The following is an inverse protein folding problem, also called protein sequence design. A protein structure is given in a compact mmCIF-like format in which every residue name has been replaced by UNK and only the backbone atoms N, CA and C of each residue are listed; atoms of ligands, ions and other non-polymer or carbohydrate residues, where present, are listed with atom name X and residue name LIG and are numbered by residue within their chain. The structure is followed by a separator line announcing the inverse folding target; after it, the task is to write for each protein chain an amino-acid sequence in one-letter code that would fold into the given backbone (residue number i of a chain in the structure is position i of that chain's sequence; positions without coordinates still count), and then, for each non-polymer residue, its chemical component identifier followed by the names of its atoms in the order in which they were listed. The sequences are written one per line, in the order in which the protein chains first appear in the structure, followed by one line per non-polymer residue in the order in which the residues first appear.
data_IF_863418229846
#
_entry.id   IF_863418229846
#
_cell.length_a   1.000
_cell.length_b   1.000
_cell.length_c   1.000
_cell.angle_alpha   90.00
_cell.angle_beta   90.00
_cell.angle_gamma   90.00
#
_symmetry.space_group_name_H-M   'P 1'
#
loop_
_entity.id
_entity.type
_entity.pdbx_description
1 polymer ?
#
# COMPACT_ATOMS: atom_id res chain seq x y z
N UNK A 1 6.25 6.48 -24.89
CA UNK A 1 6.07 6.78 -23.65
C UNK A 1 6.73 6.03 -22.28
N UNK A 2 6.74 6.88 -21.65
CA UNK A 2 7.39 6.56 -19.78
C UNK A 2 6.41 5.64 -19.60
N UNK A 3 7.35 4.46 -18.90
CA UNK A 3 6.60 3.36 -18.30
C UNK A 3 6.16 3.68 -17.25
N UNK A 4 4.51 3.75 -17.26
CA UNK A 4 3.46 4.21 -15.82
C UNK A 4 4.20 3.82 -14.05
N UNK A 5 4.40 4.37 -13.63
CA UNK A 5 5.08 4.23 -11.88
C UNK A 5 3.98 3.42 -11.15
N UNK A 6 4.40 2.63 -10.61
CA UNK A 6 4.07 1.70 -9.79
C UNK A 6 4.13 2.09 -8.46
N UNK A 7 3.16 2.87 -7.53
CA UNK A 7 4.07 3.35 -6.10
C UNK A 7 3.27 2.49 -4.79
N UNK A 8 4.12 2.02 -4.23
CA UNK A 8 4.06 1.50 -3.11
C UNK A 8 3.86 2.25 -1.57
N UNK A 9 3.20 1.38 -0.29
CA UNK A 9 3.39 2.11 0.72
C UNK A 9 4.18 1.69 1.69
N UNK A 10 5.47 1.92 2.40
CA UNK A 10 5.82 1.08 3.49
C UNK A 10 5.77 1.70 4.54
N UNK A 11 5.76 1.12 5.64
CA UNK A 11 5.66 1.40 7.27
C UNK A 11 6.88 1.44 7.76
N UNK A 12 7.89 0.69 7.60
CA UNK A 12 9.21 0.38 7.92
C UNK A 12 10.70 0.43 6.52
N UNK A 13 11.38 0.24 7.52
CA UNK A 13 12.50 -0.06 5.96
C UNK A 13 12.32 -1.43 5.48
N UNK A 14 11.93 -2.42 6.02
CA UNK A 14 12.33 -4.03 5.63
C UNK A 14 10.80 -3.80 4.81
N UNK A 15 10.20 -3.32 4.95
CA UNK A 15 8.32 -3.25 4.02
C UNK A 15 8.89 -2.24 3.19
N UNK A 16 9.97 -0.97 2.78
CA UNK A 16 10.15 -0.48 1.84
C UNK A 16 10.85 -1.34 0.81
N UNK A 17 12.15 -1.99 1.27
CA UNK A 17 12.81 -3.12 0.63
C UNK A 17 12.05 -3.76 0.11
N UNK A 18 11.26 -4.81 0.23
CA UNK A 18 10.70 -5.72 0.00
C UNK A 18 9.42 -4.99 -1.05
N UNK A 19 8.98 -3.85 -0.95
CA UNK A 19 7.70 -3.06 -1.80
C UNK A 19 8.95 -3.18 -3.29
N UNK A 20 10.01 -2.35 -2.78
CA UNK A 20 10.63 -2.19 -4.35
C UNK A 20 11.26 -3.34 -4.87
N UNK A 21 11.53 -4.54 -4.35
CA UNK A 21 12.51 -5.83 -4.38
C UNK A 21 11.24 -6.70 -5.75
N UNK A 22 9.77 -6.12 -4.93
CA UNK A 22 8.59 -6.92 -5.64
C UNK A 22 7.99 -6.63 -6.99
N UNK A 23 8.75 -5.48 -7.69
CA UNK A 23 8.59 -4.57 -8.80
C UNK A 23 8.29 -3.20 -8.44
N UNK A 24 7.84 -2.87 -7.01
CA UNK A 24 7.46 -0.69 -7.32
C UNK A 24 8.37 -0.30 -7.57
N UNK A 25 8.34 1.06 -8.50
CA UNK A 25 9.23 1.63 -8.86
C UNK A 25 9.33 2.79 -8.22
N UNK A 26 8.33 3.27 -7.06
CA UNK A 26 8.90 4.16 -6.26
C UNK A 26 8.06 3.24 -4.36
N UNK A 27 8.55 3.86 -3.89
CA UNK A 27 7.60 3.79 -2.52
C UNK A 27 7.46 4.81 -1.78
N UNK A 28 6.82 5.06 -0.72
CA UNK A 28 6.12 6.27 -0.28
C UNK A 28 6.27 5.77 1.25
N UNK A 29 6.66 6.61 2.10
CA UNK A 29 7.04 6.85 3.40
C UNK A 29 6.75 7.43 4.45
N UNK A 30 6.28 7.53 5.84
CA UNK A 30 6.28 8.50 6.81
C UNK A 30 7.63 8.76 7.44
N UNK A 31 8.10 9.91 7.75
CA UNK A 31 8.83 10.40 8.87
C UNK A 31 8.11 10.49 10.30
N UNK A 32 8.96 10.75 11.05
CA UNK A 32 8.39 11.05 12.52
C UNK A 32 7.47 12.22 12.49
N UNK A 33 7.91 13.45 11.68
CA UNK A 33 7.15 14.61 11.93
C UNK A 33 6.39 14.38 10.22
N UNK A 34 4.94 15.10 10.70
CA UNK A 34 4.37 16.02 9.36
C UNK A 34 3.59 14.73 8.35
N UNK A 35 3.40 13.75 9.24
CA UNK A 35 2.93 12.31 8.39
C UNK A 35 1.61 11.70 9.07
N UNK A 36 0.35 11.98 8.14
CA UNK A 36 -0.51 11.22 9.38
C UNK A 36 -0.87 10.06 9.73
N UNK A 37 -0.03 9.09 9.43
CA UNK A 37 0.16 7.52 10.25
C UNK A 37 0.89 8.00 11.49
N UNK A 38 0.54 8.64 12.73
CA UNK A 38 1.06 8.34 13.62
C UNK A 38 1.85 7.60 14.12
N UNK A 39 1.03 6.31 14.35
CA UNK A 39 1.29 5.18 14.88
C UNK A 39 1.74 3.89 14.20
N UNK A 40 1.80 4.12 12.50
CA UNK A 40 3.57 3.72 11.84
C UNK A 40 4.84 3.76 12.67
N UNK A 41 5.21 2.63 12.31
CA UNK A 41 6.69 2.66 12.90
C UNK A 41 6.81 4.15 12.40
N UNK A 42 7.08 4.40 11.45
CA UNK A 42 7.70 5.96 10.70
C UNK A 42 9.54 5.94 11.05
N UNK A 43 9.98 6.83 9.59
CA UNK A 43 11.20 6.17 9.88
C UNK A 43 11.64 7.15 10.22
N UNK A 44 13.03 7.45 10.67
CA UNK A 44 14.05 8.15 11.29
C UNK A 44 14.75 8.44 9.81
N UNK A 45 15.62 9.84 10.10
CA UNK A 45 16.58 10.31 8.91
C UNK A 45 17.37 9.54 8.54
N UNK A 46 17.76 9.17 9.34
CA UNK A 46 18.72 7.52 9.14
C UNK A 46 17.88 6.22 8.33
N UNK A 47 17.08 6.08 8.72
CA UNK A 47 16.14 5.15 7.87
C UNK A 47 15.74 5.84 6.21
N UNK A 48 15.93 6.89 6.48
CA UNK A 48 15.30 7.56 4.80
C UNK A 48 16.53 7.22 4.36
N UNK A 49 17.63 7.75 4.74
CA UNK A 49 19.28 7.86 4.38
C UNK A 49 19.29 6.17 3.59
N UNK A 50 19.21 5.22 4.45
CA UNK A 50 19.40 4.24 4.05
C UNK A 50 18.47 3.45 2.94
N UNK A 51 17.44 4.21 3.04
CA UNK A 51 16.22 3.84 2.10
C UNK A 51 16.65 4.30 0.85
N UNK A 52 17.22 5.69 0.39
CA UNK A 52 17.62 6.37 -0.33
C UNK A 52 18.60 5.29 -0.90
N UNK A 53 19.43 5.21 -0.07
CA UNK A 53 20.45 4.38 -1.26
C UNK A 53 20.52 3.21 -1.72
N UNK A 54 19.23 2.65 -1.29
CA UNK A 54 19.41 1.17 -1.54
C UNK A 54 18.34 1.59 -2.80
N UNK A 55 17.22 2.44 -2.37
CA UNK A 55 15.96 2.35 -4.35
C UNK A 55 17.46 3.17 -5.24
N UNK A 56 18.37 3.65 -4.93
CA UNK A 56 19.47 4.43 -5.88
C UNK A 56 20.55 3.24 -6.75
N UNK A 57 20.56 2.34 -5.92
CA UNK A 57 21.05 1.15 -6.57
C UNK A 57 20.06 0.27 -7.28
N UNK A 58 18.25 0.30 -7.18
CA UNK A 58 17.64 0.06 -8.12
C UNK A 58 17.21 0.88 -8.84
N UNK A 59 17.75 1.92 -9.21
CA UNK A 59 17.06 3.34 -9.94
C UNK A 59 14.94 3.01 -9.85
N UNK A 60 15.27 3.06 -8.54
CA UNK A 60 14.08 3.29 -7.69
C UNK A 60 14.07 4.36 -6.70
N UNK A 61 12.41 5.28 -6.93
CA UNK A 61 12.36 6.33 -5.98
C UNK A 61 12.33 6.32 -4.28
N UNK A 62 12.00 7.26 -4.00
CA UNK A 62 11.64 7.18 -2.42
C UNK A 62 10.58 9.02 -2.46
N UNK A 63 9.56 8.58 -1.74
CA UNK A 63 8.78 9.60 -1.07
C UNK A 63 8.60 9.86 0.09
N UNK A 64 8.02 10.92 0.36
CA UNK A 64 8.05 11.07 1.76
C UNK A 64 6.83 11.96 2.35
N UNK A 65 5.96 11.66 2.56
CA UNK A 65 4.12 12.39 3.11
C UNK A 65 4.74 13.12 4.13
N UNK A 66 4.41 14.53 3.96
CA UNK A 66 4.49 15.86 5.22
C UNK A 66 2.59 16.20 4.53
N UNK A 67 2.15 15.03 4.94
CA UNK A 67 0.38 15.42 4.82
C UNK A 67 -0.96 15.51 5.80
N UNK A 68 0.13 15.55 7.00
CA UNK A 68 -0.68 16.44 7.95
C UNK A 68 -1.41 17.26 7.28
N UNK A 69 -2.66 18.20 8.18
CA UNK A 69 -2.74 19.24 8.21
C UNK A 69 -1.72 20.13 9.49
N UNK A 70 -1.15 20.89 8.82
CA UNK A 70 -0.10 21.39 10.09
C UNK A 70 -0.21 22.80 11.06
N UNK A 71 -0.72 23.03 12.11
CA UNK A 71 -1.11 23.66 13.08
C UNK A 71 0.59 24.50 13.34
N UNK A 72 0.59 25.65 13.54
CA UNK A 72 1.53 26.59 13.96
C UNK A 72 2.91 26.14 14.79
N UNK A 73 2.21 25.00 15.89
CA UNK A 73 3.07 24.39 16.74
C UNK A 73 3.91 23.05 15.96
N UNK A 74 3.25 22.07 14.47
CA UNK A 74 3.56 21.39 14.33
C UNK A 74 4.74 22.20 12.73
N UNK A 75 4.65 22.95 12.38
CA UNK A 75 5.43 24.14 11.86
C UNK A 75 7.42 24.32 12.60
N UNK A 76 7.62 23.86 13.57
CA UNK A 76 8.77 24.00 14.26
C UNK A 76 9.83 22.91 13.32
N UNK A 77 10.94 23.53 13.06
CA UNK A 77 11.96 22.61 12.54
C UNK A 77 11.61 22.36 10.96
N UNK A 78 10.80 22.93 10.16
CA UNK A 78 9.76 22.21 9.07
C UNK A 78 11.18 22.77 8.02
N UNK A 79 12.02 23.75 7.97
CA UNK A 79 12.95 24.35 7.40
C UNK A 79 14.21 23.24 7.13
N UNK A 80 14.32 22.64 8.40
CA UNK A 80 15.73 21.89 8.76
C UNK A 80 15.40 20.37 8.32
N UNK A 81 14.03 20.13 8.54
CA UNK A 81 13.98 18.60 8.46
C UNK A 81 13.61 18.93 6.70
N UNK A 82 13.21 19.87 5.73
CA UNK A 82 13.36 19.39 4.59
C UNK A 82 14.58 19.63 3.98
N UNK A 83 15.69 20.45 4.28
CA UNK A 83 17.12 20.33 4.07
C UNK A 83 17.16 18.85 4.32
N UNK A 84 17.58 18.21 5.14
CA UNK A 84 18.04 16.73 5.92
C UNK A 84 16.94 15.86 4.90
N UNK A 85 15.99 16.20 4.74
CA UNK A 85 15.37 15.12 3.22
C UNK A 85 16.02 15.00 2.10
N UNK A 86 16.00 16.63 1.57
CA UNK A 86 17.21 16.72 0.04
C UNK A 86 18.45 16.26 0.08
N UNK A 87 19.09 16.17 1.51
CA UNK A 87 20.34 15.72 1.63
C UNK A 87 20.18 14.28 1.65
N UNK A 88 19.57 13.66 1.97
CA UNK A 88 18.80 11.87 2.27
C UNK A 88 18.99 11.51 0.69
N UNK A 89 18.72 12.52 -0.27
CA UNK A 89 18.44 12.39 -1.83
C UNK A 89 16.99 11.61 -1.96
N UNK A 90 15.66 12.36 -0.95
CA UNK A 90 14.52 12.01 -1.29
C UNK A 90 14.09 12.58 -2.39
N UNK A 91 13.30 11.67 -3.19
CA UNK A 91 12.67 12.19 -4.75
C UNK A 91 11.82 13.08 -4.75
N UNK A 92 10.41 13.00 -3.78
CA UNK A 92 9.15 13.73 -3.66
C UNK A 92 8.84 14.03 -2.11
N UNK A 93 8.27 14.92 -2.09
CA UNK A 93 7.16 15.09 -1.02
C UNK A 93 5.72 15.30 -1.08
N UNK A 94 5.17 14.44 -0.21
CA UNK A 94 3.56 14.76 -0.62
C UNK A 94 3.04 15.15 0.26
N UNK A 95 2.10 16.09 0.47
CA UNK A 95 1.84 17.01 1.27
C UNK A 95 0.18 17.74 0.97
N UNK A 96 -0.22 18.34 1.76
CA UNK A 96 -1.67 19.07 1.70
C UNK A 96 -1.63 20.24 1.92
N UNK A 97 -0.33 20.75 2.33
CA UNK A 97 -0.15 22.35 3.27
C UNK A 97 0.70 23.09 1.82
N UNK A 98 0.00 24.28 1.12
CA UNK A 98 0.53 25.08 0.65
C UNK A 98 1.40 25.58 1.05
N UNK A 99 1.68 25.91 2.72
CA UNK A 99 3.07 26.48 3.30
C UNK A 99 4.16 25.44 3.43
N UNK A 100 4.01 24.20 3.74
CA UNK A 100 4.73 23.66 3.24
C UNK A 100 5.99 23.26 1.96
N UNK A 101 4.31 22.98 0.82
CA UNK A 101 5.08 23.33 0.05
C UNK A 101 5.67 24.35 -0.82
N UNK A 102 5.47 26.13 -0.46
CA UNK A 102 6.40 26.98 -0.44
C UNK A 102 7.61 27.03 0.25
N UNK A 103 7.77 26.59 1.21
CA UNK A 103 9.11 26.06 1.94
C UNK A 103 9.69 25.42 1.49
N UNK A 104 9.32 24.39 1.23
CA UNK A 104 9.75 23.36 0.34
C UNK A 104 10.84 23.75 -1.17
N UNK A 105 10.22 24.43 -2.00
CA UNK A 105 10.64 25.18 -3.19
C UNK A 105 11.52 26.15 -2.35
N UNK A 106 11.84 26.62 -1.60
CA UNK A 106 12.74 27.51 -0.57
C UNK A 106 13.95 27.13 -0.44
N UNK A 107 13.72 26.32 0.16
CA UNK A 107 15.01 25.59 1.24
C UNK A 107 15.85 24.31 0.68
N UNK A 108 14.39 23.19 0.13
CA UNK A 108 15.05 21.96 -1.07
C UNK A 108 14.41 22.09 -2.38
N UNK A 109 14.75 22.47 -3.13
CA UNK A 109 14.37 22.48 -4.57
C UNK A 109 14.72 22.13 -5.46
N UNK A 110 15.42 20.86 -4.71
CA UNK A 110 15.70 19.63 -5.36
C UNK A 110 14.47 18.30 -5.75
N UNK A 111 14.14 18.56 -4.33
CA UNK A 111 12.33 17.93 -4.04
C UNK A 111 11.33 18.16 -4.60
N UNK A 112 11.05 17.15 -5.42
CA UNK A 112 9.50 17.51 -5.75
C UNK A 112 8.48 17.53 -5.78
N UNK A 113 7.21 18.49 -5.39
CA UNK A 113 6.31 18.46 -4.45
C UNK A 113 5.30 17.85 -5.40
N UNK A 114 4.48 16.66 -4.80
CA UNK A 114 3.40 16.11 -5.29
C UNK A 114 2.50 17.02 -4.12
N UNK A 115 1.00 17.27 -4.93
CA UNK A 115 -0.26 17.22 -3.76
C UNK A 115 -1.16 16.13 -3.81
N UNK A 116 -1.19 16.18 -2.32
CA UNK A 116 -1.77 15.00 -1.71
C UNK A 116 -3.47 15.09 -1.90
N UNK A 117 -3.63 13.97 -2.04
CA UNK A 117 -5.13 13.46 -2.40
C UNK A 117 -6.40 14.27 -1.50
N UNK A 118 -5.61 14.29 -0.09
CA UNK A 118 -6.26 15.15 0.85
C UNK A 118 -6.52 16.36 0.19
N UNK A 119 -6.31 16.90 -0.90
CA UNK A 119 -6.78 18.41 -1.79
C UNK A 119 -7.85 18.04 -1.88
N UNK A 120 -8.27 16.98 -2.19
CA UNK A 120 -10.18 16.61 -2.75
C UNK A 120 -9.60 17.32 -4.60
N UNK A 121 -8.86 17.01 -5.32
CA UNK A 121 -8.63 17.37 -6.25
C UNK A 121 -9.87 16.00 -7.53
N UNK A 122 -10.80 17.07 -7.94
CA UNK A 122 -11.94 16.09 -8.80
C UNK A 122 -11.85 16.88 -10.28
N UNK A 123 -11.01 17.69 -10.88
CA UNK A 123 -10.94 18.34 -12.04
C UNK A 123 -9.65 19.14 -12.34
N UNK A 124 -9.63 19.41 -13.69
CA UNK A 124 -8.58 20.11 -14.61
C UNK A 124 -8.23 21.17 -14.02
N UNK A 125 -9.41 22.10 -13.86
CA UNK A 125 -8.82 23.63 -13.35
C UNK A 125 -8.24 23.83 -11.95
N UNK A 126 -9.00 22.92 -10.82
CA UNK A 126 -8.10 23.08 -9.89
C UNK A 126 -6.55 22.38 -9.88
N UNK A 127 -6.14 21.54 -10.55
CA UNK A 127 -4.89 21.10 -10.89
C UNK A 127 -4.18 21.56 -11.61
N UNK A 128 -4.50 23.01 -12.91
CA UNK A 128 -3.90 23.96 -13.52
C UNK A 128 -3.84 24.94 -12.47
N UNK A 129 -4.70 25.35 -11.53
CA UNK A 129 -4.27 26.34 -10.43
C UNK A 129 -2.78 25.57 -9.71
N UNK A 130 -2.77 23.69 -9.27
CA UNK A 130 -1.43 23.90 -8.51
C UNK A 130 -0.62 23.68 -9.32
N UNK A 131 -0.71 23.68 -11.01
CA UNK A 131 0.66 23.71 -11.56
C UNK A 131 1.59 25.07 -11.54
N UNK A 132 0.54 26.26 -11.33
CA UNK A 132 1.09 28.06 -10.57
C UNK A 132 2.42 27.92 -9.69
N UNK A 133 1.76 26.78 -9.08
CA UNK A 133 2.78 26.84 -7.79
C UNK A 133 4.12 25.99 -7.76
N UNK A 134 4.52 25.70 -9.33
CA UNK A 134 5.83 24.76 -9.19
C UNK A 134 5.57 23.43 -8.43
N UNK A 135 4.19 22.69 -8.77
CA UNK A 135 3.94 21.22 -8.55
C UNK A 135 4.48 20.10 -9.45
N UNK A 136 4.71 19.12 -9.55
CA UNK A 136 5.35 18.01 -10.45
C UNK A 136 3.94 17.17 -10.55
N UNK A 137 3.33 17.05 -9.43
CA UNK A 137 2.29 15.88 -9.53
C UNK A 137 0.97 16.30 -8.78
N UNK A 138 0.01 15.57 -9.13
CA UNK A 138 -1.20 15.73 -8.68
C UNK A 138 -2.34 14.47 -8.30
N UNK A 139 -2.08 14.10 -6.65
CA UNK A 139 -2.86 12.67 -6.24
C UNK A 139 -4.63 12.90 -6.77
N UNK A 140 -4.86 12.75 -7.76
CA UNK A 140 -6.36 12.89 -7.48
C UNK A 140 -7.50 12.39 -6.19
N UNK A 141 -8.55 12.74 -6.18
CA UNK A 141 -9.16 12.50 -5.10
C UNK A 141 -9.68 10.91 -5.32
N UNK A 142 -10.21 9.96 -4.14
CA UNK A 142 -10.60 8.85 -4.91
C UNK A 142 -12.00 8.42 -4.85
N UNK A 143 -12.26 9.90 -4.82
CA UNK A 143 -14.13 9.94 -5.73
C UNK A 143 -14.29 10.24 -6.83
N UNK A 144 -12.99 9.97 -7.64
CA UNK A 144 -13.27 10.24 -9.11
C UNK A 144 -13.54 8.79 -9.79
N UNK A 145 -14.39 9.03 -10.94
CA UNK A 145 -15.01 8.40 -11.82
C UNK A 145 -13.78 7.72 -13.02
N UNK A 146 -13.30 6.91 -13.45
CA UNK A 146 -12.64 6.59 -14.39
C UNK A 146 -13.06 7.23 -15.91
N UNK A 147 -14.59 8.04 -16.37
CA UNK A 147 -14.89 9.12 -17.17
C UNK A 147 -14.26 10.55 -16.47
N UNK A 148 -14.19 10.92 -15.61
CA UNK A 148 -13.82 11.65 -14.83
C UNK A 148 -12.14 11.94 -14.91
N UNK A 149 -11.33 10.94 -14.31
CA UNK A 149 -9.98 11.06 -14.79
C UNK A 149 -9.71 10.91 -16.13
N UNK A 150 -10.45 10.09 -17.08
CA UNK A 150 -10.25 10.31 -18.61
C UNK A 150 -9.91 12.30 -19.14
N UNK A 151 -11.52 12.48 -18.45
CA UNK A 151 -11.43 13.75 -19.17
C UNK A 151 -10.47 14.93 -18.36
N UNK A 152 -10.44 14.38 -16.83
CA UNK A 152 -9.01 15.08 -16.50
C UNK A 152 -7.83 15.27 -17.51
N UNK A 153 -7.26 13.91 -17.55
CA UNK A 153 -5.98 13.85 -18.26
C UNK A 153 -6.16 14.29 -20.01
N UNK A 154 -6.82 14.46 -20.26
CA UNK A 154 -7.16 14.98 -21.56
C UNK A 154 -6.77 17.04 -21.05
N UNK A 155 -7.27 17.21 -20.37
CA UNK A 155 -7.31 18.74 -20.11
C UNK A 155 -5.97 19.20 -18.84
N UNK A 156 -5.23 18.68 -18.64
CA UNK A 156 -3.72 18.78 -18.07
C UNK A 156 -2.55 18.14 -18.40
N UNK A 157 -1.52 18.75 -18.49
CA UNK A 157 -0.09 18.23 -18.65
C UNK A 157 0.29 17.86 -17.07
N UNK A 158 0.35 17.83 -16.27
CA UNK A 158 0.46 17.83 -14.70
C UNK A 158 0.10 16.46 -14.79
N UNK A 159 2.04 15.73 -13.86
CA UNK A 159 1.32 14.58 -13.57
C UNK A 159 0.30 13.83 -12.55
N UNK A 160 -0.94 13.07 -13.21
CA UNK A 160 -1.65 12.72 -12.39
C UNK A 160 -1.04 11.21 -11.53
N UNK A 161 -1.82 11.00 -10.70
CA UNK A 161 -1.35 9.73 -9.60
C UNK A 161 -3.26 9.32 -8.95
N UNK A 162 -3.26 7.94 -9.11
CA UNK A 162 -4.44 7.29 -8.85
C UNK A 162 -4.21 6.40 -8.02
N UNK A 163 -5.34 6.18 -6.92
CA UNK A 163 -5.39 5.26 -6.04
C UNK A 163 -5.95 3.79 -6.87
N UNK A 164 -5.22 2.41 -6.66
CA UNK A 164 -5.98 1.48 -7.48
C UNK A 164 -5.64 0.00 -6.54
N UNK A 165 -5.59 -0.03 -5.57
CA UNK A 165 -5.82 -0.18 -4.28
C UNK A 165 -5.68 -0.27 -2.90
N UNK A 166 -6.29 -0.74 -1.97
CA UNK A 166 -6.21 -0.62 -0.52
C UNK A 166 -7.34 0.37 0.55
N UNK A 167 -7.18 0.49 0.78
CA UNK A 167 -7.90 0.74 2.70
C UNK A 167 -8.68 2.52 1.72
N UNK A 168 -10.50 2.37 1.16
CA UNK A 168 -11.05 3.62 1.59
C UNK A 168 -11.02 4.04 2.74
N UNK A 169 -11.86 5.56 2.42
CA UNK A 169 -11.93 6.56 3.62
C UNK A 169 -13.93 7.04 3.38
N UNK A 170 -14.29 6.88 4.57
CA UNK A 170 -16.03 7.03 4.58
C UNK A 170 -15.86 8.66 4.50
N UNK A 171 -14.94 9.23 4.72
CA UNK A 171 -15.01 10.86 4.59
C UNK A 171 -14.48 11.20 3.03
N UNK A 172 -14.79 12.44 2.74
CA UNK A 172 -14.37 12.50 0.92
C UNK A 172 -13.07 13.07 0.91
N UNK A 173 -11.70 12.72 0.60
CA UNK A 173 -10.62 12.38 0.13
C UNK A 173 -9.53 12.34 1.65
N UNK A 174 -10.38 11.84 2.39
CA UNK A 174 -10.00 11.52 3.26
C UNK A 174 -9.60 12.85 4.78
N UNK A 175 -10.36 13.66 4.32
CA UNK A 175 -10.61 14.51 5.78
C UNK A 175 -11.74 14.12 6.71
N UNK A 176 -11.41 14.03 7.47
CA UNK A 176 -12.46 13.35 8.57
C UNK A 176 -12.26 14.11 10.07
N UNK A 177 -13.28 14.14 10.66
CA UNK A 177 -13.89 14.54 11.86
C UNK A 177 -14.57 13.69 13.29
N UNK A 178 -14.45 12.15 12.70
CA UNK A 178 -15.26 11.40 13.32
C UNK A 178 -14.66 10.82 14.60
N UNK A 179 -13.29 11.09 14.16
CA UNK A 179 -12.27 10.01 15.39
C UNK A 179 -12.19 11.08 16.39
N UNK A 180 -12.08 12.61 15.76
CA UNK A 180 -11.87 13.89 17.05
C UNK A 180 -13.12 13.14 17.96
N UNK A 181 -14.58 13.58 17.41
CA UNK A 181 -15.87 13.07 18.00
C UNK A 181 -15.97 12.24 18.74
N UNK A 182 -14.97 11.07 18.20
CA UNK A 182 -15.67 9.72 18.93
C UNK A 182 -14.52 9.24 19.97
N UNK A 183 -13.33 10.03 19.82
CA UNK A 183 -12.13 9.54 20.65
C UNK A 183 -10.72 10.46 21.21
N UNK A 184 -11.39 11.71 21.00
CA UNK A 184 -10.70 12.58 20.91
C UNK A 184 -9.49 12.85 20.19
N UNK A 185 -9.36 12.19 19.13
CA UNK A 185 -8.12 12.01 18.10
C UNK A 185 -8.64 12.63 16.53
N UNK A 186 -7.17 13.37 16.68
CA UNK A 186 -7.55 14.65 15.45
C UNK A 186 -6.50 13.47 14.13
N UNK A 187 -8.16 13.00 13.46
CA UNK A 187 -7.49 12.26 11.85
C UNK A 187 -6.62 13.01 11.23
N UNK A 188 -6.81 13.97 11.13
CA UNK A 188 -6.52 15.07 10.07
C UNK A 188 -4.75 15.70 10.71
N UNK A 189 -4.41 14.78 11.82
CA UNK A 189 -3.06 15.30 12.30
C UNK A 189 -2.81 13.83 12.64
N UNK A 190 -3.16 12.78 12.22
CA UNK A 190 -2.33 11.54 12.29
C UNK A 190 -2.96 10.45 13.70
N UNK A 191 -4.22 11.14 14.35
CA UNK A 191 -4.80 10.29 15.05
C UNK A 191 -6.50 9.57 14.43
N UNK A 192 -6.49 8.92 13.53
CA UNK A 192 -7.40 8.04 12.75
C UNK A 192 -7.80 6.65 13.92
N UNK A 193 -8.63 6.72 13.97
CA UNK A 193 -8.96 5.48 15.13
C UNK A 193 -9.89 4.63 14.48
N UNK A 194 -9.88 4.98 13.06
CA UNK A 194 -10.94 3.78 11.99
C UNK A 194 -12.67 3.93 12.64
N UNK A 195 -12.47 4.75 13.43
CA UNK A 195 -14.23 4.85 13.99
C UNK A 195 -14.67 4.51 13.29
N UNK A 196 -15.36 4.90 11.62
CA UNK A 196 -16.35 4.26 10.67
C UNK A 196 -16.23 2.93 10.54
N UNK A 197 -15.29 2.32 10.70
CA UNK A 197 -14.94 0.46 10.67
C UNK A 197 -15.44 -0.22 12.12
N UNK A 198 -15.82 0.76 13.22
CA UNK A 198 -16.29 -0.21 14.45
C UNK A 198 -17.74 -0.86 14.00
N UNK A 199 -18.09 -1.82 14.64
CA UNK A 199 -19.02 -2.63 15.40
C UNK A 199 -20.10 -1.97 16.07
N UNK A 200 -21.32 -1.40 15.23
CA UNK A 200 -21.87 -0.34 16.01
C UNK A 200 -23.48 -0.81 15.80
N UNK A 201 -24.51 -0.60 16.73
CA UNK A 201 -25.48 -0.92 16.96
C UNK A 201 -26.98 0.34 16.80
N UNK A 202 -27.73 0.07 15.66
CA UNK A 202 -28.88 0.97 15.29
C UNK A 202 -29.76 0.93 15.83
N UNK A 203 -30.44 2.16 16.52
CA UNK A 203 -31.28 2.40 17.34
C UNK A 203 -32.66 3.50 16.71
N UNK A 204 -33.79 3.09 16.69
CA UNK A 204 -34.82 3.44 16.21
C UNK A 204 -35.83 4.82 17.61
N UNK A 205 -35.40 5.75 17.88
CA UNK A 205 -35.45 6.09 19.34
C UNK A 205 -34.74 4.99 20.31
N UNK A 206 -35.60 4.66 21.34
CA UNK A 206 -34.82 3.61 22.27
C UNK A 206 -35.45 1.97 21.32
N UNK A 207 -35.71 1.84 20.56
CA UNK A 207 -35.62 0.28 19.52
C UNK A 207 -34.66 0.38 19.15
N UNK A 208 -34.13 -1.19 19.28
CA UNK A 208 -32.63 -1.77 18.82
C UNK A 208 -33.07 -2.43 17.54
N UNK A 209 -32.64 -1.69 16.33
CA UNK A 209 -33.11 -2.04 14.91
C UNK A 209 -32.06 -3.77 14.87
N UNK A 210 -30.91 -3.23 14.89
CA UNK A 210 -29.76 -4.21 14.85
C UNK A 210 -30.17 -5.92 15.42
N UNK A 211 -30.18 -6.78 14.79
CA UNK A 211 -30.63 -8.11 15.23
C UNK A 211 -29.55 -8.87 16.42
N UNK A 212 -29.79 -9.74 16.86
CA UNK A 212 -28.52 -10.68 17.90
C UNK A 212 -27.37 -10.63 16.80
N UNK A 213 -25.98 -10.64 16.97
CA UNK A 213 -25.12 -10.98 15.87
C UNK A 213 -24.91 -9.94 14.65
N UNK A 214 -26.10 -9.25 13.79
CA UNK A 214 -25.70 -8.06 13.59
C UNK A 214 -24.77 -6.70 13.46
N UNK A 215 -24.25 -6.38 12.69
CA UNK A 215 -23.77 -5.48 13.30
C UNK A 215 -23.74 -3.96 11.90
N UNK A 216 -23.86 -2.51 11.93
CA UNK A 216 -23.65 -1.84 11.33
C UNK A 216 -21.98 -1.14 11.32
N UNK A 217 -21.59 -1.09 10.05
CA UNK A 217 -20.77 0.37 10.45
C UNK A 217 -20.47 1.09 9.17
N UNK A 218 -19.77 2.24 9.23
CA UNK A 218 -19.82 3.19 8.17
C UNK A 218 -18.74 3.30 6.64
N UNK A 219 -18.18 1.92 7.18
CA UNK A 219 -17.01 2.02 6.40
C UNK A 219 -17.17 1.32 4.81
N UNK A 220 -16.45 1.49 3.95
CA UNK A 220 -16.39 0.94 2.46
C UNK A 220 -15.37 -0.45 2.52
N UNK A 221 -15.92 -1.13 1.38
CA UNK A 221 -14.66 -2.23 1.27
C UNK A 221 -13.41 -1.30 0.93
N UNK A 222 -12.49 -2.49 1.09
CA UNK A 222 -10.91 -1.84 0.39
C UNK A 222 -10.99 -1.95 -1.20
N UNK A 223 -10.70 -0.53 -1.95
CA UNK A 223 -10.58 -0.65 -3.39
C UNK A 223 -9.48 -1.64 -4.02
N UNK A 224 -9.99 -2.22 -4.86
CA UNK A 224 -9.42 -3.30 -6.34
C UNK A 224 -9.75 -3.10 -7.37
N UNK A 225 -8.51 -2.09 -8.11
CA UNK A 225 -8.93 -1.66 -9.50
C UNK A 225 -8.21 -2.28 -10.43
N UNK A 226 -7.98 -4.06 -10.27
CA UNK A 226 -7.21 -4.78 -11.22
C UNK A 226 -7.54 -4.42 -12.82
N UNK A 227 -9.13 -4.41 -12.94
CA UNK A 227 -9.51 -4.27 -14.21
C UNK A 227 -9.63 -3.30 -14.89
N UNK A 228 -9.10 -1.89 -13.88
CA UNK A 228 -8.85 -0.54 -14.85
C UNK A 228 -7.40 -0.36 -15.30
N UNK A 229 -6.58 -1.15 -14.85
CA UNK A 229 -5.14 -0.86 -14.74
C UNK A 229 -4.72 -0.80 -16.67
N UNK A 230 -5.25 -1.31 -17.22
CA UNK A 230 -5.19 -1.17 -18.86
C UNK A 230 -5.69 -0.06 -19.44
N UNK A 231 -6.72 1.04 -19.31
CA UNK A 231 -7.21 1.75 -19.40
C UNK A 231 -6.45 2.58 -18.34
N UNK A 232 -5.91 2.93 -17.32
CA UNK A 232 -5.51 3.89 -16.68
C UNK A 232 -4.06 4.16 -17.49
N UNK A 233 -3.05 3.30 -17.65
CA UNK A 233 -1.86 3.29 -18.65
C UNK A 233 -2.29 4.02 -20.30
N UNK A 234 -3.57 3.27 -20.73
CA UNK A 234 -3.34 4.05 -21.68
C UNK A 234 -4.00 5.56 -21.60
N UNK A 235 -4.15 6.06 -20.52
CA UNK A 235 -4.50 7.38 -20.42
C UNK A 235 -3.39 8.08 -20.32
N UNK A 236 -2.38 7.37 -19.84
CA UNK A 236 -1.44 8.25 -19.69
C UNK A 236 -0.67 8.58 -18.25
N UNK A 237 -1.67 7.92 -17.06
CA UNK A 237 -1.73 8.36 -15.32
C UNK A 237 -0.21 8.10 -15.35
N UNK A 238 0.55 8.61 -14.70
CA UNK A 238 1.59 8.22 -14.48
C UNK A 238 2.08 8.16 -13.17
N UNK A 239 1.57 7.92 -12.65
CA UNK A 239 1.63 6.99 -10.96
C UNK A 239 0.27 6.03 -10.56
N UNK A 240 0.39 4.81 -10.57
CA UNK A 240 -0.37 3.54 -9.86
C UNK A 240 -0.09 3.54 -8.68
N UNK A 241 -1.14 4.08 -7.43
CA UNK A 241 -1.25 4.11 -5.85
C UNK A 241 -1.87 2.97 -5.06
N UNK A 242 -0.68 2.08 -4.46
CA UNK A 242 -1.22 1.28 -3.57
C UNK A 242 -1.12 2.04 -2.32
N UNK A 243 -3.02 1.49 -1.18
CA UNK A 243 -2.94 2.17 -0.03
C UNK A 243 -2.41 0.93 1.02
N UNK A 244 -1.64 1.37 2.02
CA UNK A 244 -1.24 0.13 3.09
C UNK A 244 0.38 0.03 4.20
N UNK A 245 0.18 1.70 4.42
CA UNK A 245 1.65 1.97 5.09
C UNK A 245 1.42 0.97 6.39
N UNK A 246 0.29 0.65 6.98
CA UNK A 246 0.37 -0.32 7.93
C UNK A 246 -0.41 -2.03 7.53
N UNK A 247 0.19 -2.11 6.53
CA UNK A 247 -0.18 -3.45 6.07
C UNK A 247 1.33 -4.44 6.34
N UNK A 248 0.98 -5.56 6.16
CA UNK A 248 2.01 -7.00 6.72
C UNK A 248 2.94 -6.88 5.42
N UNK A 249 4.69 -7.44 5.17
CA UNK A 249 5.41 -7.59 4.51
C UNK A 249 4.39 -8.68 3.38
N UNK A 250 4.12 -9.52 3.90
CA UNK A 250 3.51 -10.32 2.95
C UNK A 250 2.40 -9.75 2.24
N UNK A 251 1.76 -8.67 2.59
CA UNK A 251 0.49 -7.87 1.60
C UNK A 251 1.25 -7.05 0.80
N UNK A 252 2.22 -6.72 1.03
CA UNK A 252 2.96 -5.86 0.13
C UNK A 252 3.68 -6.46 -0.79
N UNK A 253 4.43 -7.94 -0.56
CA UNK A 253 5.24 -8.71 -1.39
C UNK A 253 3.58 -9.24 -2.79
N UNK A 254 2.54 -9.75 -2.01
CA UNK A 254 1.55 -10.44 -3.14
C UNK A 254 1.00 -9.25 -3.69
N UNK A 255 0.66 -7.83 -3.45
CA UNK A 255 -0.18 -6.67 -3.92
C UNK A 255 0.65 -6.19 -4.76
N UNK A 256 2.42 -5.77 -4.18
CA UNK A 256 2.75 -5.20 -5.73
C UNK A 256 3.22 -5.84 -6.61
N UNK A 257 3.74 -7.71 -6.36
CA UNK A 257 4.39 -8.26 -7.28
C UNK A 257 2.98 -8.92 -8.22
N UNK A 258 1.63 -8.59 -7.78
CA UNK A 258 0.84 -8.75 -8.94
C UNK A 258 0.58 -8.25 -9.47
N UNK A 259 0.26 -6.45 -9.40
CA UNK A 259 0.13 -5.20 -9.92
C UNK A 259 1.50 -5.12 -11.02
N UNK A 260 2.44 -5.28 -10.71
CA UNK A 260 3.74 -5.09 -11.24
C UNK A 260 3.51 -6.49 -12.48
N UNK A 261 3.51 -7.77 -12.27
CA UNK A 261 2.93 -8.46 -13.32
C UNK A 261 1.80 -8.55 -14.41
N UNK A 262 1.07 -8.01 -13.50
CA UNK A 262 -0.59 -7.45 -14.45
C UNK A 262 0.24 -5.70 -15.70
N UNK A 263 0.59 -5.15 -15.13
CA UNK A 263 1.12 -3.54 -15.75
C UNK A 263 1.99 -4.40 -17.01
N UNK A 264 3.44 -5.19 -16.55
CA UNK A 264 4.33 -6.07 -17.35
C UNK A 264 3.30 -6.87 -18.72
N UNK A 265 2.21 -7.32 -18.40
CA UNK A 265 1.84 -8.50 -18.88
C UNK A 265 0.87 -7.31 -20.48
N UNK A 266 0.22 -6.22 -19.65
CA UNK A 266 -0.31 -5.58 -20.49
C UNK A 266 0.78 -4.77 -21.25
N UNK A 267 2.10 -3.82 -21.26
CA UNK A 267 2.86 -3.50 -22.05
C UNK A 267 3.49 -4.40 -23.10
N UNK A 268 3.14 -5.75 -22.49
CA UNK A 268 3.80 -6.68 -23.36
C UNK A 268 2.55 -7.11 -24.69
N UNK A 269 1.16 -7.69 -23.85
CA UNK A 269 0.55 -8.09 -25.17
C UNK A 269 -0.54 -7.20 -25.33
N UNK A 270 -0.84 -6.00 -24.94
CA UNK A 270 -1.70 -4.77 -25.49
C UNK A 270 -3.40 -5.24 -25.23
N UNK A 271 -3.29 -6.24 -24.32
CA UNK A 271 -4.46 -7.21 -23.78
C UNK A 271 -4.50 -8.13 -22.84
N UNK A 272 -4.83 -7.77 -21.81
CA UNK A 272 -5.38 -8.56 -20.76
C UNK A 272 -6.76 -9.51 -20.93
N UNK A 273 -6.61 -10.83 -20.71
CA UNK A 273 -7.87 -11.91 -21.20
C UNK A 273 -8.65 -11.88 -19.56
N UNK A 274 -9.83 -12.47 -19.97
CA UNK A 274 -10.98 -12.57 -18.26
C UNK A 274 -10.81 -13.48 -17.52
N UNK A 275 -9.62 -14.48 -17.92
CA UNK A 275 -9.04 -15.26 -17.12
C UNK A 275 -8.06 -15.16 -16.44
N UNK A 276 -7.28 -14.14 -17.17
CA UNK A 276 -5.99 -12.94 -16.52
C UNK A 276 -6.62 -12.25 -15.41
N UNK A 277 -7.62 -11.88 -15.88
CA UNK A 277 -8.06 -10.28 -14.60
C UNK A 277 -8.28 -11.68 -13.42
N UNK A 278 -9.38 -12.68 -13.87
CA UNK A 278 -9.64 -13.44 -12.07
C UNK A 278 -8.39 -13.80 -11.76
N UNK A 279 -7.85 -14.87 -12.18
CA UNK A 279 -6.07 -15.02 -11.38
C UNK A 279 -5.30 -13.67 -10.94
N UNK A 280 -5.38 -12.60 -11.72
CA UNK A 280 -4.77 -11.41 -10.40
C UNK A 280 -5.59 -10.86 -9.36
N UNK A 281 -7.11 -11.02 -9.40
CA UNK A 281 -8.31 -10.85 -8.77
C UNK A 281 -7.92 -11.78 -7.37
N UNK A 282 -7.83 -13.41 -7.70
CA UNK A 282 -7.80 -14.24 -6.93
C UNK A 282 -6.71 -14.40 -5.68
N UNK A 283 -5.27 -14.03 -6.96
CA UNK A 283 -4.02 -13.49 -6.38
C UNK A 283 -3.48 -12.48 -5.15
N UNK A 284 -4.38 -11.56 -5.78
CA UNK A 284 -4.80 -10.77 -4.45
C UNK A 284 -5.25 -10.99 -3.75
N UNK A 285 -6.51 -11.20 -3.36
CA UNK A 285 -7.52 -11.33 -2.31
C UNK A 285 -6.09 -12.54 -1.42
N UNK A 286 -5.49 -13.53 -1.48
CA UNK A 286 -5.03 -14.27 -1.06
C UNK A 286 -3.89 -13.46 0.63
N UNK A 287 -4.07 -12.37 -0.36
CA UNK A 287 -3.18 -11.08 1.03
C UNK A 287 -4.02 -10.34 2.12
N UNK A 288 -5.46 -10.18 1.47
CA UNK A 288 -6.85 -9.17 1.43
C UNK A 288 -7.22 -9.72 3.15
N UNK A 289 -7.37 -8.77 4.22
CA UNK A 289 -8.37 -8.98 5.45
C UNK A 289 -9.45 -8.41 5.45
N UNK A 290 -9.74 -7.98 3.96
CA UNK A 290 -11.12 -7.27 3.61
C UNK A 290 -11.71 -7.69 2.32
N UNK A 291 -13.24 -7.20 2.02
CA UNK A 291 -13.88 -7.38 0.82
C UNK A 291 -13.65 -6.24 0.52
N UNK A 292 -13.33 -6.59 -0.84
CA UNK A 292 -12.98 -5.59 -2.03
C UNK A 292 -14.06 -5.06 -2.99
N UNK A 293 -13.83 -3.82 -3.42
CA UNK A 293 -14.91 -3.17 -4.83
C UNK A 293 -14.27 -2.51 -5.43
N UNK A 294 -14.61 -2.08 -6.85
CA UNK A 294 -14.02 -0.78 -7.39
C UNK A 294 -14.03 0.39 -6.89
N UNK A 295 -14.77 0.88 -5.58
CA UNK A 295 -15.05 1.93 -5.18
C UNK A 295 -16.14 3.13 -6.31
N UNK A 296 -15.00 3.88 -6.43
CA UNK A 296 -15.74 5.14 -7.51
C UNK A 296 -15.72 5.02 -9.05
N UNK A 297 -14.83 4.12 -9.31
CA UNK A 297 -13.98 3.80 -11.06
C UNK A 297 -15.57 3.52 -11.92
N UNK A 298 -16.30 2.95 -11.32
CA UNK A 298 -17.66 2.79 -12.15
C UNK A 298 -18.73 3.79 -12.08
N UNK A 299 -18.75 4.90 -11.40
CA UNK A 299 -19.50 5.67 -10.67
C UNK A 299 -19.67 6.16 -9.11
N UNK A 300 -21.28 6.62 -8.68
CA UNK A 300 -21.44 6.74 -7.40
C UNK A 300 -21.67 5.24 -6.66
N UNK A 301 -20.70 5.04 -5.78
CA UNK A 301 -20.86 3.77 -5.08
C UNK A 301 -22.39 3.32 -4.56
N UNK A 302 -22.55 2.11 -4.57
CA UNK A 302 -23.98 1.36 -3.76
C UNK A 302 -24.00 0.69 -2.72
N UNK A 303 -24.89 0.07 -2.35
CA UNK A 303 -24.99 -0.71 -0.97
C UNK A 303 -23.68 -2.01 -1.37
N UNK A 304 -23.40 -2.33 -2.17
CA UNK A 304 -22.55 -3.19 -2.55
C UNK A 304 -20.93 -2.77 -2.63
N UNK A 305 -20.70 -1.79 -2.38
CA UNK A 305 -19.08 -0.96 -2.33
C UNK A 305 -18.83 -1.18 -0.51
N UNK A 306 -20.34 -1.11 0.43
CA UNK A 306 -20.01 -0.70 1.67
C UNK A 306 -20.08 -2.22 2.52
N UNK A 307 -19.54 -2.16 3.73
CA UNK A 307 -19.16 -3.19 4.20
C UNK A 307 -20.38 -3.53 5.61
N UNK A 308 -21.47 -3.56 5.62
CA UNK A 308 -22.38 -4.00 5.96
C UNK A 308 -22.36 -5.89 6.51
N UNK A 309 -22.84 -5.77 7.88
CA UNK A 309 -23.14 -7.21 8.34
C UNK A 309 -21.78 -8.00 8.55
N UNK A 310 -20.37 -7.75 7.95
CA UNK A 310 -19.30 -8.54 7.66
C UNK A 310 -18.54 -8.23 8.82
N UNK A 311 -17.60 -9.07 9.27
CA UNK A 311 -16.48 -8.73 10.36
C UNK A 311 -15.11 -8.01 9.20
N UNK A 312 -14.83 -6.94 9.75
CA UNK A 312 -13.56 -5.79 8.97
C UNK A 312 -12.67 -6.91 8.43
N UNK A 313 -12.18 -8.01 9.46
CA UNK A 313 -11.09 -8.36 9.13
C UNK A 313 -10.90 -10.17 9.04
N UNK A 314 -10.76 -10.55 8.01
CA UNK A 314 -10.76 -12.17 7.99
C UNK A 314 -9.30 -11.97 6.86
N UNK A 315 -8.25 -13.17 8.02
CA UNK A 315 -7.18 -13.59 6.59
C UNK A 315 -7.41 -14.36 5.70
N UNK A 316 -7.18 -14.42 4.83
CA UNK A 316 -7.64 -15.63 3.60
C UNK A 316 -6.50 -16.57 2.93
N UNK A 317 -5.47 -16.44 3.85
CA UNK A 317 -4.49 -17.47 3.65
C UNK A 317 -3.04 -16.71 4.44
N UNK A 318 -2.58 -18.02 5.21
CA UNK A 318 -1.19 -18.00 5.81
C UNK A 318 -0.05 -17.89 5.52
N UNK A 319 0.40 -16.89 5.58
CA UNK A 319 2.03 -16.56 5.43
C UNK A 319 2.30 -16.96 6.47
N UNK A 320 3.74 -18.15 6.11
CA UNK A 320 4.16 -19.37 6.99
C UNK A 320 5.84 -18.57 7.58
N UNK A 321 6.25 -17.85 6.05
CA UNK A 321 7.67 -16.78 5.92
C UNK A 321 8.24 -16.91 4.96
N UNK A 322 9.62 -16.50 4.87
CA UNK A 322 10.62 -15.85 3.76
C UNK A 322 11.51 -16.27 3.46
N UNK A 323 12.54 -16.81 2.41
CA UNK A 323 13.48 -16.89 2.54
C UNK A 323 14.51 -16.22 2.98
N UNK A 324 15.35 -16.68 3.51
CA UNK A 324 16.82 -16.31 4.05
C UNK A 324 17.87 -16.33 3.06
N UNK A 325 18.13 -17.53 2.15
CA UNK A 325 19.05 -18.11 1.69
C UNK A 325 18.85 -19.28 0.82
N UNK A 326 20.04 -19.32 0.01
CA UNK A 326 19.25 -20.93 -0.63
C UNK A 326 20.71 -21.50 -1.14
N UNK A 327 20.73 -22.92 -0.91
CA UNK A 327 21.51 -23.83 -1.34
C UNK A 327 21.21 -25.23 -1.99
N UNK A 328 21.92 -25.28 -3.32
CA UNK A 328 22.21 -26.82 -3.56
C UNK A 328 20.79 -27.76 -2.95
N UNK A 329 19.42 -26.82 -3.52
CA UNK A 329 18.06 -27.34 -3.21
C UNK A 329 17.75 -27.49 -1.74
N UNK A 330 18.12 -26.51 -0.82
CA UNK A 330 18.05 -26.36 0.56
C UNK A 330 17.76 -24.93 0.83
N UNK A 331 16.57 -24.25 1.34
CA UNK A 331 16.26 -22.92 1.63
C UNK A 331 16.47 -22.96 3.27
N UNK A 332 17.04 -21.68 3.59
CA UNK A 332 16.87 -21.39 4.82
C UNK A 332 15.83 -20.33 4.97
N UNK A 333 14.63 -20.80 6.06
CA UNK A 333 13.17 -19.84 6.11
C UNK A 333 13.39 -19.26 7.06
N UNK A 334 12.97 -18.16 7.75
CA UNK A 334 12.23 -17.66 8.54
C UNK A 334 11.00 -17.61 8.86
N UNK A 335 10.71 -18.54 9.88
CA UNK A 335 9.48 -18.55 10.81
C UNK A 335 8.35 -17.35 10.68
N UNK A 336 7.26 -17.13 10.28
CA UNK A 336 6.02 -15.67 10.69
C UNK A 336 4.70 -16.73 11.58
N UNK A 337 4.42 -17.62 10.98
CA UNK A 337 3.64 -18.22 11.00
C UNK A 337 3.34 -19.89 11.68
N UNK A 338 2.46 -20.56 12.39
CA UNK A 338 2.40 -21.85 12.19
C UNK A 338 2.68 -22.82 11.25
N UNK A 339 3.30 -23.97 10.70
CA UNK A 339 3.53 -24.80 9.79
C UNK A 339 4.36 -26.52 10.34
N UNK A 340 4.28 -26.93 9.61
CA UNK A 340 4.45 -28.50 9.97
C UNK A 340 4.98 -29.31 8.80
N UNK A 341 5.78 -30.48 8.88
CA UNK A 341 5.69 -31.35 7.93
C UNK A 341 4.41 -31.72 7.59
N UNK A 342 4.26 -32.14 5.95
CA UNK A 342 3.37 -32.62 5.14
C UNK A 342 2.35 -31.36 4.61
N UNK A 343 3.01 -30.42 5.39
CA UNK A 343 1.95 -29.14 5.02
C UNK A 343 2.48 -28.63 3.51
N UNK A 344 1.10 -28.55 2.51
CA UNK A 344 1.39 -28.33 1.09
C UNK A 344 1.31 -26.79 1.08
N UNK A 345 3.09 -25.78 0.66
CA UNK A 345 3.10 -24.65 0.77
C UNK A 345 3.19 -24.46 -0.65
N UNK A 346 2.98 -22.81 -0.82
CA UNK A 346 3.14 -22.08 -2.27
C UNK A 346 4.26 -21.37 -1.83
N UNK A 347 5.01 -21.18 -2.41
CA UNK A 347 6.54 -20.32 -3.36
C UNK A 347 6.02 -19.38 -4.36
N UNK A 348 6.09 -18.13 -3.89
CA UNK A 348 6.25 -17.16 -4.40
C UNK A 348 7.19 -16.05 -4.78
N UNK A 349 7.80 -15.15 -5.76
CA UNK A 349 8.57 -14.53 -5.85
C UNK A 349 8.49 -13.44 -7.13
N UNK A 350 9.38 -12.27 -6.75
CA UNK A 350 9.65 -11.43 -8.04
C UNK A 350 10.27 -11.99 -9.28
N UNK A 351 10.80 -13.47 -9.15
CA UNK A 351 11.64 -13.91 -10.25
C UNK A 351 11.14 -15.36 -10.33
N UNK A 352 10.20 -15.85 -9.50
CA UNK A 352 9.53 -17.18 -9.64
C UNK A 352 8.43 -17.22 -10.42
N UNK A 353 7.78 -18.22 -10.82
CA UNK A 353 6.37 -18.18 -10.68
C UNK A 353 5.52 -18.97 -9.39
N UNK A 354 4.69 -18.88 -8.88
CA UNK A 354 3.97 -19.64 -7.78
C UNK A 354 4.14 -20.83 -7.86
N UNK A 355 4.74 -21.80 -7.33
CA UNK A 355 4.60 -23.15 -7.46
C UNK A 355 4.58 -24.13 -5.85
N UNK A 356 3.56 -24.97 -5.83
CA UNK A 356 3.78 -25.47 -4.28
C UNK A 356 4.21 -26.65 -4.65
N UNK A 357 4.73 -27.00 -3.27
CA UNK A 357 5.31 -27.98 -3.05
C UNK A 357 4.68 -29.03 -1.33
N UNK A 358 5.26 -29.73 -1.35
CA UNK A 358 5.09 -30.01 0.51
C UNK A 358 6.26 -30.03 0.76
N UNK A 359 6.43 -29.48 2.27
CA UNK A 359 7.28 -29.56 3.25
C UNK A 359 7.84 -31.05 3.94
N UNK A 360 8.48 -31.53 3.21
CA UNK A 360 8.66 -33.26 3.68
C UNK A 360 9.94 -33.20 5.06
N UNK A 361 10.71 -32.01 5.37
CA UNK A 361 11.84 -31.96 6.51
C UNK A 361 11.72 -30.80 7.06
N UNK A 362 11.86 -30.24 8.38
CA UNK A 362 12.19 -29.28 8.70
C UNK A 362 13.66 -29.97 10.00
N UNK A 363 14.31 -28.77 9.68
CA UNK A 363 15.49 -28.92 10.45
C UNK A 363 16.22 -27.31 11.14
N UNK A 364 16.05 -27.74 12.45
CA UNK A 364 16.17 -26.21 12.97
C UNK A 364 17.63 -25.77 12.92
N UNK A 365 17.59 -24.66 12.08
CA UNK A 365 19.49 -23.85 12.20
C UNK A 365 20.29 -23.97 13.04
N UNK A 366 19.73 -23.53 14.36
CA UNK A 366 20.39 -23.83 15.78
C UNK A 366 20.99 -24.70 16.56
N UNK A 367 19.97 -25.72 16.40
CA UNK A 367 20.46 -27.12 17.26
C UNK A 367 20.57 -28.11 15.97
N UNK A 368 20.48 -27.88 15.00
CA UNK A 368 20.76 -29.01 13.67
C UNK A 368 19.64 -30.28 14.37
N UNK A 369 18.77 -29.80 14.65
CA UNK A 369 17.88 -31.41 15.20
C UNK A 369 16.61 -31.67 14.12
N UNK A 370 15.78 -32.33 14.47
CA UNK A 370 14.73 -32.73 13.07
C UNK A 370 13.62 -32.36 13.92
N UNK A 371 12.80 -31.71 13.23
CA UNK A 371 11.43 -31.48 13.87
C UNK A 371 10.33 -31.29 13.14
N UNK A 372 9.32 -31.38 13.47
CA UNK A 372 7.91 -31.72 12.89
C UNK A 372 7.07 -30.72 12.85
N UNK A 373 7.20 -29.50 14.01
CA UNK A 373 6.29 -28.32 13.85
C UNK A 373 7.18 -27.52 13.57
N UNK A 374 6.96 -26.15 13.01
CA UNK A 374 7.13 -24.58 13.12
C UNK A 374 6.54 -23.65 14.23
N UNK A 375 6.70 -23.58 14.91
CA UNK A 375 5.63 -22.58 16.42
C UNK A 375 6.37 -21.59 16.71
N UNK A 376 7.44 -21.56 16.82
CA UNK A 376 8.28 -20.18 17.79
C UNK A 376 8.12 -18.84 16.58
N UNK A 377 8.10 -18.15 16.88
CA UNK A 377 8.15 -16.47 15.40
C UNK A 377 9.82 -16.82 15.85
N UNK A 378 9.62 -16.00 13.97
CA UNK A 378 11.37 -16.25 13.62
C UNK A 378 12.07 -17.24 14.27
N UNK A 379 11.80 -18.03 14.32
CA UNK A 379 13.02 -19.26 14.43
C UNK A 379 13.18 -19.55 12.84
N UNK A 380 14.59 -20.44 12.79
CA UNK A 380 14.65 -20.18 11.17
C UNK A 380 15.07 -21.88 10.97
N UNK A 381 14.51 -22.68 9.64
CA UNK A 381 14.43 -23.78 9.61
C UNK A 381 15.19 -23.81 8.26
N UNK A 382 15.67 -25.14 7.88
CA UNK A 382 16.13 -25.65 6.95
C UNK A 382 15.04 -26.67 6.22
N UNK A 383 14.98 -26.28 4.69
CA UNK A 383 13.98 -27.05 3.95
C UNK A 383 14.19 -27.46 2.84
N UNK A 384 13.96 -28.44 2.63
CA UNK A 384 14.37 -29.04 0.97
C UNK A 384 13.21 -28.20 -0.04
N UNK A 385 13.59 -27.71 -1.28
CA UNK A 385 12.70 -26.93 -2.10
C UNK A 385 12.78 -27.23 -3.42
N UNK A 386 11.90 -27.85 -4.43
CA UNK A 386 11.76 -28.67 -5.44
C UNK A 386 12.68 -27.98 -6.79
N UNK A 387 12.50 -26.54 -6.05
CA UNK A 387 12.28 -25.12 -7.38
C UNK A 387 13.70 -24.60 -6.72
N UNK A 388 14.58 -23.29 -7.58
CA UNK A 388 15.46 -22.76 -7.16
C UNK A 388 14.42 -21.44 -6.81
N UNK A 389 15.20 -21.06 -5.52
CA UNK A 389 14.80 -19.98 -4.45
C UNK A 389 15.70 -19.17 -4.44
N UNK A 390 15.28 -17.86 -4.14
CA UNK A 390 16.07 -16.67 -3.72
C UNK A 390 15.67 -16.08 -2.47
N UNK A 391 16.70 -14.98 -2.24
CA UNK A 391 16.39 -14.23 -0.84
C UNK A 391 15.12 -13.67 -0.55
N UNK A 392 14.12 -13.50 -0.12
CA UNK A 392 13.08 -12.59 0.12
C UNK A 392 12.11 -13.28 -0.85
N UNK A 393 12.25 -14.66 -1.48
CA UNK A 393 11.02 -15.57 -1.41
C UNK A 393 10.16 -15.49 -0.65
N UNK A 394 8.84 -15.83 -0.98
CA UNK A 394 8.04 -15.97 0.10
C UNK A 394 6.88 -17.30 0.12
N UNK A 395 6.58 -17.94 1.13
CA UNK A 395 5.76 -19.28 1.15
C UNK A 395 4.70 -18.82 1.81
N UNK A 396 3.67 -19.63 1.75
CA UNK A 396 2.19 -19.57 2.37
C UNK A 396 1.37 -20.93 2.07
N UNK A 397 0.34 -21.33 3.26
CA UNK A 397 0.18 -22.64 2.62
C UNK A 397 -0.96 -22.17 2.29
N UNK A 398 -1.51 -23.65 1.28
CA UNK A 398 -1.87 -23.80 0.14
C UNK A 398 -3.62 -23.81 1.38
N UNK A 399 -4.58 -23.46 1.05
CA UNK A 399 -5.67 -24.21 1.69
C UNK A 399 -6.72 -24.45 0.92
#
# INVERSE_FOLDING_TARGET
MNKIELLAPAGNLEKAKIALLYGADAVYVGGKQFSLRARASNFTIEDIKELCCFSKNLNKKVYVTMNIIPHDEDLDRLEEYLKQLEECGVNAIITSSLYIIKTCEKVAPKIERHVSTQMSITNSNAINHWKKMNVSRVVLARENTLCEIENISKNTDLELEVFIHGGMCSSYSGRCVLSNHMTERDANRGGCAHSCRWNYSLFDGRRKITKKGEFYNIGSKDLMAVRFIPKLIDLNVASLKIEGRMKSTYYLATVVGCYRKLIDLYYKNKTVTEEEFKWFEKEISKAENRLTSIGFYNGIPSINEQLYDTRCEQPTQEYIGYVLDYNDGIATIEQRNYFCVGDLVEAFGPNIENTQFVIEKLIDCETNELETVARHPLQKFYINSPIKLSKHDMLRKVK
#
